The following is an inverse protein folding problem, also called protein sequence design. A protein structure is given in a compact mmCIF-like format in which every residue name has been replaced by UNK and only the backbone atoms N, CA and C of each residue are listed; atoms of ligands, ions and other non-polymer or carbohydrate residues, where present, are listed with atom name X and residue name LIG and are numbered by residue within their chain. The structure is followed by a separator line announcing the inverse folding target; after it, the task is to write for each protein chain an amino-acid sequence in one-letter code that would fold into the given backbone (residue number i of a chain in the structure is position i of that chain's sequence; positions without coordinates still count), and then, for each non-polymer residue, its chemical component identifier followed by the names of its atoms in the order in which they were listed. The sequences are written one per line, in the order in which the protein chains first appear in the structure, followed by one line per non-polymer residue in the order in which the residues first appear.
data_IF_203251278468
#
_entry.id   IF_203251278468
#
_cell.length_a   1.000
_cell.length_b   1.000
_cell.length_c   1.000
_cell.angle_alpha   90.00
_cell.angle_beta   90.00
_cell.angle_gamma   90.00
#
_symmetry.space_group_name_H-M   'P 1'
#
loop_
_entity.id
_entity.type
_entity.pdbx_description
1 polymer ?
#
# COMPACT_ATOMS: atom_id res chain seq x y z
N UNK A 1 -31.52 -36.73 7.91
CA UNK A 1 -30.33 -36.46 7.21
C UNK A 1 -29.50 -34.93 7.65
N UNK A 2 -28.34 -35.33 8.69
CA UNK A 2 -27.61 -34.76 9.29
C UNK A 2 -26.23 -34.10 8.23
N UNK A 3 -26.55 -33.24 7.12
CA UNK A 3 -25.12 -32.48 6.74
C UNK A 3 -24.01 -31.73 7.93
N UNK A 4 -23.08 -31.81 7.67
CA UNK A 4 -21.63 -31.30 8.47
C UNK A 4 -22.17 -29.67 8.28
N UNK A 5 -22.10 -29.40 9.04
CA UNK A 5 -22.41 -27.50 9.33
C UNK A 5 -20.81 -27.23 8.66
N UNK A 6 -21.30 -26.20 7.43
CA UNK A 6 -20.20 -25.48 7.05
C UNK A 6 -18.95 -24.68 7.97
N UNK A 7 -17.43 -24.94 7.44
CA UNK A 7 -16.51 -24.60 8.85
C UNK A 7 -16.53 -23.10 8.94
N UNK A 8 -16.41 -22.80 9.98
CA UNK A 8 -16.65 -21.32 10.60
C UNK A 8 -15.34 -20.71 10.27
N UNK A 9 -15.72 -19.72 9.35
CA UNK A 9 -14.20 -19.01 9.31
C UNK A 9 -14.71 -17.90 10.33
N UNK A 10 -13.35 -17.98 11.30
CA UNK A 10 -12.78 -16.70 12.47
C UNK A 10 -13.32 -15.52 11.90
N UNK A 11 -12.91 -15.15 10.55
CA UNK A 11 -13.11 -13.74 9.91
C UNK A 11 -14.40 -13.16 9.68
N UNK A 12 -15.63 -13.66 9.86
CA UNK A 12 -17.16 -13.55 9.80
C UNK A 12 -16.65 -13.64 8.06
N UNK A 13 -18.00 -13.09 7.68
CA UNK A 13 -18.35 -12.61 5.69
C UNK A 13 -17.52 -11.14 6.51
N UNK A 14 -16.87 -10.95 5.48
CA UNK A 14 -15.53 -9.69 4.95
C UNK A 14 -16.72 -8.51 4.93
N UNK A 15 -16.93 -7.70 5.93
CA UNK A 15 -17.46 -6.64 6.16
C UNK A 15 -16.91 -5.72 5.24
N UNK A 16 -17.46 -4.99 4.57
CA UNK A 16 -16.41 -4.18 3.91
C UNK A 16 -16.29 -2.58 4.86
N UNK A 17 -14.99 -2.51 5.23
CA UNK A 17 -14.81 -1.24 6.13
C UNK A 17 -14.86 -0.03 4.88
N UNK A 18 -15.54 1.33 5.04
CA UNK A 18 -15.63 2.19 4.28
C UNK A 18 -13.43 1.84 4.11
N UNK A 19 -13.16 2.76 2.69
CA UNK A 19 -12.23 3.39 2.51
C UNK A 19 -11.48 3.99 3.17
N UNK A 20 -10.10 3.42 3.62
CA UNK A 20 -9.38 4.92 4.48
C UNK A 20 -9.07 6.06 3.59
N UNK A 21 -9.82 7.37 4.30
CA UNK A 21 -9.60 9.04 3.53
C UNK A 21 -8.53 9.08 3.36
N UNK A 22 -8.41 9.97 2.42
CA UNK A 22 -7.02 10.83 2.47
C UNK A 22 -6.32 11.25 3.71
N UNK A 23 -6.94 12.18 4.55
CA UNK A 23 -6.66 12.56 5.51
C UNK A 23 -6.10 11.76 6.56
N UNK A 24 -6.82 10.44 6.88
CA UNK A 24 -5.97 9.50 7.61
C UNK A 24 -5.22 8.44 7.08
N UNK A 25 -4.72 7.72 5.90
CA UNK A 25 -3.43 7.92 4.99
C UNK A 25 -2.41 8.92 5.51
N UNK A 26 -2.94 10.09 5.33
CA UNK A 26 -1.60 11.15 5.57
C UNK A 26 -1.35 11.15 6.90
N UNK A 27 -2.25 10.70 7.82
CA UNK A 27 -1.84 10.41 9.02
C UNK A 27 -1.14 9.29 9.40
N UNK A 28 -0.93 8.11 8.76
CA UNK A 28 -0.27 7.10 8.82
C UNK A 28 0.58 6.68 8.00
N UNK A 29 1.01 7.73 7.12
CA UNK A 29 2.44 7.84 6.72
C UNK A 29 3.09 9.16 7.37
N UNK A 30 2.29 10.05 8.14
CA UNK A 30 3.29 10.67 8.62
C UNK A 30 4.07 10.38 10.40
N UNK A 31 3.25 9.14 10.42
CA UNK A 31 3.41 8.04 12.04
C UNK A 31 4.64 7.25 10.97
N UNK A 32 4.08 7.09 10.00
CA UNK A 32 5.39 5.81 9.51
C UNK A 32 6.77 6.63 9.43
N UNK A 33 6.87 7.53 8.84
CA UNK A 33 8.11 8.39 9.03
C UNK A 33 8.31 8.46 10.65
N UNK A 34 7.60 9.36 11.33
CA UNK A 34 7.98 9.74 12.50
C UNK A 34 9.01 8.29 13.41
N UNK A 35 8.21 7.41 13.34
CA UNK A 35 8.12 6.20 14.31
C UNK A 35 9.54 5.13 13.65
N UNK A 36 8.99 4.95 12.29
CA UNK A 36 10.02 3.82 11.47
C UNK A 36 10.95 4.48 10.44
N UNK A 37 10.98 6.03 10.62
CA UNK A 37 11.38 6.26 9.31
C UNK A 37 11.24 5.71 7.70
N UNK A 38 10.12 5.59 7.59
CA UNK A 38 9.71 5.16 6.57
C UNK A 38 9.16 6.09 5.63
N UNK A 39 8.90 6.52 4.79
CA UNK A 39 7.57 7.30 4.12
C UNK A 39 7.43 6.51 2.51
N UNK A 40 6.15 6.83 2.40
CA UNK A 40 5.61 6.47 1.02
C UNK A 40 5.52 7.81 -0.09
N UNK A 41 5.98 8.06 -0.91
CA UNK A 41 5.74 8.94 -1.78
C UNK A 41 5.23 8.68 -3.17
N UNK A 42 4.29 9.54 -3.41
CA UNK A 42 3.62 9.72 -5.12
C UNK A 42 5.35 10.03 -5.87
N UNK A 43 5.06 9.43 -6.48
CA UNK A 43 6.46 9.54 -7.35
C UNK A 43 6.66 10.98 -8.27
N UNK A 44 5.44 10.57 -8.73
CA UNK A 44 4.38 11.82 -9.60
C UNK A 44 4.53 13.69 -8.74
N UNK A 45 4.28 13.23 -7.38
CA UNK A 45 4.48 14.91 -6.67
C UNK A 45 5.43 14.97 -6.44
N UNK A 46 6.56 14.33 -6.46
CA UNK A 46 8.05 14.80 -6.53
C UNK A 46 8.14 15.87 -7.44
N UNK A 47 8.52 17.34 -7.02
CA UNK A 47 8.39 18.07 -8.07
C UNK A 47 10.12 18.10 -8.60
N UNK A 48 11.05 18.08 -8.03
CA UNK A 48 12.25 17.81 -8.56
C UNK A 48 12.90 16.31 -9.28
N UNK A 49 13.26 16.87 -10.58
CA UNK A 49 13.16 15.78 -11.31
C UNK A 49 14.54 15.04 -11.47
N UNK A 50 15.64 14.94 -10.33
CA UNK A 50 16.57 14.48 -10.68
C UNK A 50 16.30 13.77 -9.32
N UNK A 51 15.48 14.19 -8.06
CA UNK A 51 15.56 13.35 -7.09
C UNK A 51 14.22 12.61 -7.15
N UNK A 52 13.10 12.74 -8.56
CA UNK A 52 12.11 11.68 -8.71
C UNK A 52 12.75 10.81 -9.75
N UNK A 53 13.97 11.18 -10.54
CA UNK A 53 14.12 10.15 -11.12
C UNK A 53 15.06 8.80 -10.06
N UNK A 54 16.07 9.49 -9.21
CA UNK A 54 16.87 8.43 -8.22
C UNK A 54 15.68 7.87 -7.45
N UNK A 55 14.56 8.27 -7.45
CA UNK A 55 13.69 6.99 -6.47
C UNK A 55 13.37 5.95 -6.84
N UNK A 56 12.91 6.44 -8.45
CA UNK A 56 12.30 5.44 -9.34
C UNK A 56 13.57 4.57 -9.69
N UNK A 57 15.25 4.86 -9.88
CA UNK A 57 15.81 3.95 -9.95
C UNK A 57 16.08 2.96 -8.87
N UNK A 58 15.97 3.91 -7.99
CA UNK A 58 15.77 2.77 -6.33
C UNK A 58 15.18 1.59 -6.70
N UNK A 59 13.82 2.15 -6.93
CA UNK A 59 12.95 1.57 -6.65
C UNK A 59 12.91 0.56 -7.65
N UNK A 60 13.54 0.71 -9.01
CA UNK A 60 13.68 -0.43 -10.03
C UNK A 60 14.79 -1.44 -9.43
N UNK A 61 15.35 -0.95 -8.87
CA UNK A 61 16.74 -2.01 -8.15
C UNK A 61 16.04 -2.67 -7.44
N UNK A 62 15.58 -2.25 -6.58
CA UNK A 62 14.53 -3.42 -4.99
C UNK A 62 13.61 -4.33 -5.73
N UNK A 63 13.03 -3.96 -6.46
CA UNK A 63 11.75 -4.15 -6.75
C UNK A 63 11.52 -4.88 -8.48
N UNK A 64 12.37 -4.71 -9.16
CA UNK A 64 12.09 -4.70 -10.56
C UNK A 64 11.09 -3.75 -10.86
N UNK A 65 10.97 -3.88 -12.54
CA UNK A 65 10.26 -3.20 -13.09
C UNK A 65 9.01 -2.76 -12.98
N UNK A 66 8.51 -1.36 -12.73
CA UNK A 66 6.67 -1.61 -12.85
C UNK A 66 5.91 -1.82 -13.73
N UNK A 67 6.29 -2.22 -15.22
CA UNK A 67 5.72 -2.52 -16.72
C UNK A 67 4.84 -3.85 -15.83
N UNK A 68 5.36 -4.56 -15.19
CA UNK A 68 4.86 -6.17 -14.90
C UNK A 68 3.60 -5.79 -14.04
N UNK A 69 2.30 -5.31 -15.13
CA UNK A 69 1.27 -5.33 -14.46
C UNK A 69 -0.13 -4.45 -16.02
N UNK A 70 0.54 -4.78 -17.09
CA UNK A 70 -0.51 -4.93 -17.98
C UNK A 70 -0.23 -6.01 -18.83
N UNK A 71 -0.98 -7.03 -18.52
CA UNK A 71 -1.44 -8.37 -19.45
C UNK A 71 -2.56 -9.01 -18.97
#
# INVERSE_FOLDING_TARGET
MNAPLPPRCALGPPMPLPATSEAELHAMRRRAWREQGIVTLSVGAIDDPWLRQAIINEARRLYGDTSVRMR
#
